data_IF_427708162020
#
_entry.id   IF_427708162020
#
_cell.length_a   1.000
_cell.length_b   1.000
_cell.length_c   1.000
_cell.angle_alpha   90.00
_cell.angle_beta   90.00
_cell.angle_gamma   90.00
#
_symmetry.space_group_name_H-M   'P 1'
#
loop_
_entity.id
_entity.type
_entity.pdbx_description
1 polymer ?
#
# COMPACT_ATOMS: atom_id res chain seq x y z
N UNK A 1 -19.15 11.25 32.14
CA UNK A 1 -18.39 10.45 30.57
C UNK A 1 -17.50 10.74 30.38
N UNK A 2 -16.06 10.42 31.49
CA UNK A 2 -14.56 11.35 31.46
C UNK A 2 -13.68 10.43 29.90
N UNK A 3 -13.40 11.10 28.68
CA UNK A 3 -12.39 10.96 27.97
C UNK A 3 -11.23 11.93 27.80
N UNK A 4 -9.79 10.90 28.30
CA UNK A 4 -8.75 11.32 28.27
C UNK A 4 -8.03 10.82 27.13
N UNK A 5 -7.36 11.45 26.60
CA UNK A 5 -6.20 11.44 25.15
C UNK A 5 -4.86 12.07 25.24
N UNK A 6 -3.84 11.02 25.41
CA UNK A 6 -2.61 11.04 25.28
C UNK A 6 -1.64 10.76 24.98
N UNK A 7 -0.62 10.92 23.70
CA UNK A 7 -0.06 10.29 23.08
C UNK A 7 -0.11 9.11 22.07
N UNK A 8 -1.55 9.34 21.75
CA UNK A 8 -2.47 8.65 20.82
C UNK A 8 -2.77 7.24 21.22
N UNK A 9 -3.31 7.87 22.95
CA UNK A 9 -3.74 6.87 23.68
C UNK A 9 -5.04 7.85 23.90
N UNK A 10 -6.31 7.29 23.97
CA UNK A 10 -7.96 7.64 24.59
C UNK A 10 -8.36 6.47 25.37
N UNK A 11 -8.48 6.82 26.11
CA UNK A 11 -9.21 6.26 27.50
C UNK A 11 -10.53 6.94 28.08
N UNK A 12 -11.66 5.77 27.63
CA UNK A 12 -13.29 6.76 27.85
C UNK A 12 -13.44 5.58 29.26
N UNK A 13 -14.15 6.33 29.94
CA UNK A 13 -14.79 6.03 31.13
C UNK A 13 -15.90 6.07 31.50
N UNK A 14 -16.85 5.00 31.52
CA UNK A 14 -18.06 5.26 31.70
C UNK A 14 -18.64 4.72 33.08
N UNK A 15 -18.05 4.72 33.91
CA UNK A 15 -18.22 4.80 35.36
C UNK A 15 -17.85 3.05 35.68
N UNK A 16 -18.23 2.01 34.93
CA UNK A 16 -18.12 0.91 35.72
C UNK A 16 -17.02 0.41 34.24
N UNK A 17 -16.99 0.41 32.91
CA UNK A 17 -16.12 0.22 32.05
C UNK A 17 -15.12 1.51 32.10
N UNK A 18 -13.96 0.75 31.33
CA UNK A 18 -12.90 1.86 30.74
C UNK A 18 -12.44 0.97 29.33
N UNK A 19 -13.05 1.55 28.29
CA UNK A 19 -12.51 1.49 26.76
C UNK A 19 -11.11 2.12 26.59
N UNK A 20 -10.30 1.71 25.99
CA UNK A 20 -8.89 2.13 26.04
C UNK A 20 -8.27 2.05 24.15
N UNK A 21 -8.46 3.09 23.47
CA UNK A 21 -8.32 3.23 22.09
C UNK A 21 -6.72 3.45 21.89
N UNK A 22 -5.95 3.18 21.22
CA UNK A 22 -4.48 3.10 20.65
C UNK A 22 -4.78 3.66 18.96
N UNK A 23 -4.47 4.61 18.93
CA UNK A 23 -3.90 5.10 17.41
C UNK A 23 -2.17 5.40 17.36
N UNK A 24 -2.45 4.71 16.33
CA UNK A 24 -1.05 4.79 15.63
C UNK A 24 -0.98 5.81 14.15
N UNK A 25 -0.38 6.46 13.78
CA UNK A 25 -0.75 7.35 12.34
C UNK A 25 -0.33 6.03 11.35
N UNK A 26 -1.12 5.61 10.99
CA UNK A 26 -0.98 4.70 9.89
C UNK A 26 -0.61 5.17 8.25
N UNK A 27 -0.11 4.56 7.78
CA UNK A 27 0.15 5.39 5.84
C UNK A 27 -1.56 4.92 5.04
N UNK A 28 -1.78 5.79 4.45
CA UNK A 28 -3.29 5.65 4.02
C UNK A 28 -3.26 5.17 3.00
N UNK A 29 -3.61 3.85 2.81
CA UNK A 29 -3.85 2.78 1.88
C UNK A 29 -3.71 3.18 0.53
N UNK A 30 -4.55 4.30 0.15
CA UNK A 30 -5.01 4.59 -1.49
C UNK A 30 -3.63 5.08 -1.67
N UNK A 31 -3.08 6.14 -0.92
CA UNK A 31 -1.27 6.99 -0.80
C UNK A 31 -0.30 6.38 -1.26
N UNK A 32 -0.50 4.99 -0.73
CA UNK A 32 0.00 3.30 -0.71
C UNK A 32 0.38 2.68 -1.87
N UNK A 33 -1.13 2.67 -2.29
CA UNK A 33 -1.86 1.91 -3.65
C UNK A 33 -1.16 2.99 -5.20
N UNK A 34 -1.10 4.27 -4.63
CA UNK A 34 -0.87 5.23 -5.75
C UNK A 34 0.80 5.01 -6.46
N UNK A 35 1.12 4.89 -5.23
CA UNK A 35 2.86 4.96 -5.08
C UNK A 35 3.20 3.62 -5.43
N UNK A 36 3.18 2.63 -5.46
CA UNK A 36 2.62 0.93 -5.84
C UNK A 36 2.39 0.74 -7.06
N UNK A 37 1.29 1.40 -7.71
CA UNK A 37 0.56 1.59 -9.67
C UNK A 37 1.88 2.61 -10.13
N UNK A 38 2.58 3.74 -9.18
CA UNK A 38 3.61 4.43 -10.29
C UNK A 38 5.36 3.71 -10.31
N UNK A 39 5.46 2.98 -9.24
CA UNK A 39 6.53 2.34 -9.21
C UNK A 39 6.48 1.10 -10.39
N UNK A 40 5.30 0.24 -10.13
CA UNK A 40 5.02 -0.85 -11.10
C UNK A 40 5.08 0.01 -12.67
N UNK A 41 4.19 1.51 -13.02
CA UNK A 41 4.48 1.76 -14.35
C UNK A 41 6.00 2.02 -14.96
N UNK A 42 6.75 3.00 -14.00
CA UNK A 42 7.80 3.03 -13.88
C UNK A 42 8.96 1.80 -14.77
N UNK A 43 8.37 1.28 -13.67
CA UNK A 43 9.57 -0.44 -14.03
C UNK A 43 8.81 -1.19 -15.38
N UNK A 44 7.81 -1.32 -15.86
CA UNK A 44 7.37 -1.60 -16.88
C UNK A 44 8.11 -0.67 -18.11
N UNK A 45 7.65 0.58 -18.16
CA UNK A 45 8.00 1.71 -18.86
C UNK A 45 9.60 1.26 -19.22
N UNK A 46 10.33 1.05 -18.15
CA UNK A 46 11.82 0.85 -18.09
C UNK A 46 11.95 -0.29 -18.85
N UNK A 47 11.33 -1.43 -18.73
CA UNK A 47 11.58 -2.66 -19.05
C UNK A 47 10.82 -2.47 -20.59
N UNK A 48 10.13 -1.66 -21.08
CA UNK A 48 9.64 -1.84 -22.60
C UNK A 48 10.86 -0.99 -23.34
N UNK A 49 11.52 -0.10 -22.97
CA UNK A 49 12.71 1.01 -23.50
C UNK A 49 13.75 0.05 -23.60
N UNK A 50 14.34 -1.09 -22.60
CA UNK A 50 15.20 -1.52 -22.85
C UNK A 50 14.77 -2.54 -23.88
N UNK A 51 13.68 -3.27 -23.93
CA UNK A 51 13.45 -4.11 -25.18
C UNK A 51 13.25 -3.52 -26.76
N UNK A 52 12.58 -2.11 -26.49
CA UNK A 52 12.95 -1.53 -27.84
C UNK A 52 13.81 -1.45 -28.42
N UNK A 53 14.80 -1.22 -27.59
CA UNK A 53 16.54 -0.54 -27.77
C UNK A 53 17.16 -1.44 -28.53
N UNK A 54 17.08 -2.90 -27.87
CA UNK A 54 18.45 -4.16 -28.28
C UNK A 54 17.31 -4.68 -29.25
N UNK A 55 17.93 -4.66 -30.76
CA UNK A 55 17.67 -5.53 -31.70
C UNK A 55 18.29 -6.96 -31.53
N UNK A 56 19.43 -7.28 -30.76
CA UNK A 56 19.13 -8.66 -29.96
C UNK A 56 18.54 -8.56 -28.72
N UNK A 57 17.81 -9.57 -28.33
CA UNK A 57 17.22 -9.29 -27.24
C UNK A 57 18.00 -10.54 -26.13
N UNK A 58 19.07 -10.28 -26.11
CA UNK A 58 20.47 -10.93 -25.57
C UNK A 58 20.79 -10.19 -24.48
N UNK A 59 21.06 -9.06 -24.53
CA UNK A 59 21.90 -8.45 -23.56
C UNK A 59 20.93 -8.00 -22.18
N UNK A 60 20.19 -8.44 -21.28
CA UNK A 60 19.04 -8.47 -20.27
C UNK A 60 19.51 -10.24 -20.48
N UNK A 61 20.30 -10.73 -18.83
CA UNK A 61 20.00 -12.07 -18.56
C UNK A 61 18.94 -12.54 -18.31
N UNK A 62 18.65 -14.18 -18.44
CA UNK A 62 16.80 -14.09 -18.12
C UNK A 62 16.98 -13.80 -16.76
N UNK A 63 17.53 -14.46 -15.92
CA UNK A 63 17.40 -14.18 -14.50
C UNK A 63 17.00 -12.47 -14.21
N UNK A 64 17.81 -11.62 -14.87
CA UNK A 64 17.12 -10.71 -14.47
C UNK A 64 15.59 -10.08 -15.11
N UNK A 65 15.51 -10.42 -16.20
CA UNK A 65 14.32 -10.23 -16.85
C UNK A 65 13.10 -11.64 -15.64
N UNK A 66 13.54 -12.16 -15.09
CA UNK A 66 12.82 -13.44 -14.34
C UNK A 66 12.50 -12.61 -13.56
N UNK A 67 13.66 -11.88 -12.28
CA UNK A 67 13.58 -10.86 -11.49
C UNK A 67 12.31 -9.53 -11.49
N UNK A 68 12.88 -9.11 -12.16
CA UNK A 68 11.77 -7.69 -12.92
C UNK A 68 10.70 -8.43 -13.16
N UNK A 69 10.03 -9.40 -13.97
CA UNK A 69 8.39 -9.99 -13.75
C UNK A 69 7.99 -10.28 -12.37
N UNK A 70 8.91 -10.86 -11.57
CA UNK A 70 8.43 -11.26 -10.44
C UNK A 70 8.60 -9.94 -9.26
N UNK A 71 9.16 -8.62 -9.41
CA UNK A 71 9.04 -8.14 -9.12
C UNK A 71 7.95 -6.93 -9.02
N UNK A 72 7.39 -6.78 -10.67
CA UNK A 72 6.12 -6.62 -11.21
C UNK A 72 4.82 -7.13 -10.97
N UNK A 73 4.97 -8.38 -10.90
CA UNK A 73 4.12 -9.49 -10.10
C UNK A 73 3.57 -8.69 -8.60
N UNK A 74 4.85 -8.93 -7.22
CA UNK A 74 4.68 -7.56 -6.51
C UNK A 74 3.93 -6.60 -6.25
N UNK A 75 4.25 -5.65 -7.05
CA UNK A 75 4.39 -4.54 -7.12
C UNK A 75 2.43 -4.55 -7.61
N UNK A 76 2.02 -5.54 -8.61
CA UNK A 76 0.75 -5.18 -8.68
C UNK A 76 0.17 -5.72 -7.74
N UNK A 77 0.04 -7.00 -7.15
CA UNK A 77 -0.31 -7.35 -6.21
C UNK A 77 -0.49 -6.40 -4.86
N UNK A 78 0.92 -5.89 -4.87
CA UNK A 78 0.23 -5.06 -3.68
C UNK A 78 -0.30 -3.26 -3.90
N UNK A 79 -0.56 -2.85 -4.74
CA UNK A 79 -1.81 -2.01 -5.53
C UNK A 79 -2.77 -2.61 -5.12
N UNK A 80 -3.05 -4.02 -5.35
CA UNK A 80 -4.43 -4.69 -5.61
C UNK A 80 -5.19 -4.66 -4.29
N UNK A 81 -4.14 -5.17 -3.42
CA UNK A 81 -4.60 -5.04 -1.84
C UNK A 81 -4.39 -3.89 -1.37
N UNK A 82 -4.16 -2.86 -1.26
CA UNK A 82 -3.98 -1.61 -0.98
C UNK A 82 -5.04 -0.96 -1.72
N UNK A 83 -5.29 -1.07 -2.89
CA UNK A 83 -6.94 -0.53 -3.28
C UNK A 83 -8.21 -1.21 -2.63
N UNK A 84 -8.08 -2.31 -2.26
CA UNK A 84 -8.96 -3.03 -1.68
C UNK A 84 -9.34 -2.64 -0.31
N UNK A 85 -7.74 -2.61 0.84
CA UNK A 85 -8.41 -1.76 2.03
C UNK A 85 -8.26 -0.25 2.09
N UNK A 86 -8.58 0.53 1.01
CA UNK A 86 -9.07 1.49 0.50
C UNK A 86 -10.23 1.79 0.84
N UNK A 87 -10.80 0.91 0.17
CA UNK A 87 -12.30 0.64 0.24
C UNK A 87 -12.69 0.41 1.16
N UNK A 88 -12.49 -0.74 1.97
CA UNK A 88 -13.00 -0.87 3.25
C UNK A 88 -12.84 0.44 4.18
N UNK A 89 -11.80 0.96 3.94
CA UNK A 89 -11.89 1.89 5.28
C UNK A 89 -12.37 3.24 4.98
N UNK A 90 -12.67 3.39 3.53
CA UNK A 90 -13.77 4.15 3.00
C UNK A 90 -15.67 4.00 2.82
N UNK A 91 -15.73 2.68 3.95
CA UNK A 91 -16.78 2.31 4.22
C UNK A 91 -17.04 2.18 5.34
N UNK A 92 -15.99 2.22 6.08
CA UNK A 92 -16.21 1.58 7.60
C UNK A 92 -16.07 2.93 8.16
N UNK A 93 -15.88 4.49 7.62
CA UNK A 93 -16.56 5.82 7.76
C UNK A 93 -18.21 6.12 8.02
N UNK A 94 -18.96 4.97 7.94
CA UNK A 94 -20.53 5.46 8.17
C UNK A 94 -21.28 3.69 9.09
N UNK A 95 -20.64 4.90 10.63
CA UNK A 95 -20.59 3.87 11.81
C UNK A 95 -21.16 5.34 12.34
N UNK A 96 -22.50 5.96 12.87
CA UNK A 96 -23.08 6.72 13.69
C UNK A 96 -22.34 6.85 15.43
#
# INVERSE_FOLDING_TARGET
>A
MYSHSHHGITAEHNGVDMLVTAHTPGENPLSLAVQRAAQLHGLLLMASEHGAVSLEAADLEQGVWEGLLSLAATLAHETLVLSELAVVEGQGVEVE
#
